data_IF_722898528382
#
_entry.id   IF_722898528382
#
_cell.length_a   1.000
_cell.length_b   1.000
_cell.length_c   1.000
_cell.angle_alpha   90.00
_cell.angle_beta   90.00
_cell.angle_gamma   90.00
#
_symmetry.space_group_name_H-M   'P 1'
#
loop_
_entity.id
_entity.type
_entity.pdbx_description
1 polymer ?
#
# COMPACT_ATOMS: atom_id res chain seq x y z
N UNK A 1 -13.91 -16.83 -82.53
CA UNK A 1 -13.35 -18.30 -81.51
C UNK A 1 -12.19 -18.56 -81.32
N UNK A 2 -12.03 -18.09 -79.66
CA UNK A 2 -11.86 -19.01 -78.46
C UNK A 2 -10.44 -19.61 -78.95
N UNK A 3 -9.55 -19.51 -77.73
CA UNK A 3 -9.24 -19.83 -76.32
C UNK A 3 -9.13 -21.63 -76.80
N UNK A 4 -7.63 -21.76 -75.83
CA UNK A 4 -7.20 -21.57 -74.31
C UNK A 4 -6.39 -22.97 -74.56
N UNK A 5 -5.20 -22.54 -74.01
CA UNK A 5 -4.34 -22.08 -72.68
C UNK A 5 -3.58 -23.23 -72.01
N UNK A 6 -2.14 -23.06 -71.62
CA UNK A 6 -0.81 -23.31 -70.88
C UNK A 6 -0.56 -25.15 -71.16
N UNK A 7 0.60 -25.35 -70.71
CA UNK A 7 1.53 -25.26 -69.41
C UNK A 7 2.71 -25.48 -70.04
N UNK A 8 3.62 -25.06 -69.06
CA UNK A 8 5.53 -25.49 -68.93
C UNK A 8 5.86 -24.95 -69.43
N UNK A 9 6.72 -23.55 -68.26
CA UNK A 9 8.31 -23.71 -68.43
C UNK A 9 8.84 -22.93 -67.22
N UNK A 10 9.51 -23.27 -66.59
CA UNK A 10 10.51 -23.01 -65.51
C UNK A 10 11.48 -22.35 -65.94
N UNK A 11 11.63 -20.27 -66.22
CA UNK A 11 12.65 -20.13 -66.17
C UNK A 11 13.25 -19.02 -65.30
N UNK A 12 14.66 -19.42 -65.03
CA UNK A 12 15.76 -18.22 -64.11
C UNK A 12 15.64 -17.02 -64.59
N UNK A 13 15.58 -16.24 -63.46
CA UNK A 13 16.17 -14.46 -63.77
C UNK A 13 15.15 -13.78 -64.18
N UNK A 14 14.57 -12.75 -63.62
CA UNK A 14 14.54 -11.22 -63.50
C UNK A 14 15.26 -10.41 -62.37
N UNK A 15 15.84 -9.41 -61.91
CA UNK A 15 16.07 -8.15 -61.10
C UNK A 15 14.87 -8.01 -60.12
N UNK A 16 15.13 -7.76 -59.01
CA UNK A 16 14.70 -6.50 -58.37
C UNK A 16 15.36 -5.66 -57.19
N UNK A 17 15.90 -4.78 -57.66
CA UNK A 17 15.89 -3.46 -56.83
C UNK A 17 15.72 -3.58 -56.00
N UNK A 18 16.66 -2.71 -54.53
CA UNK A 18 15.78 -2.69 -53.47
C UNK A 18 14.75 -2.93 -52.07
N UNK A 19 16.27 -3.27 -51.18
CA UNK A 19 15.75 -2.42 -49.44
C UNK A 19 16.94 -2.78 -48.83
N UNK A 20 17.41 -1.92 -48.24
CA UNK A 20 19.34 -1.84 -47.59
C UNK A 20 17.98 -2.12 -45.70
N UNK A 21 18.40 -3.53 -45.40
CA UNK A 21 18.25 -4.17 -44.56
C UNK A 21 19.79 -3.82 -43.93
N UNK A 22 20.11 -2.39 -43.17
CA UNK A 22 20.94 -1.80 -42.47
C UNK A 22 20.89 -2.27 -41.12
N UNK A 23 21.26 -3.20 -40.63
CA UNK A 23 21.04 -3.13 -38.80
C UNK A 23 21.61 -2.08 -38.26
N UNK A 24 20.48 -1.30 -38.02
CA UNK A 24 20.71 -0.15 -36.53
C UNK A 24 20.20 -0.67 -35.21
N UNK A 25 21.83 -1.29 -35.23
CA UNK A 25 21.51 -1.28 -33.38
C UNK A 25 20.54 -0.46 -32.18
N UNK A 26 19.42 -0.70 -32.32
CA UNK A 26 18.46 -0.19 -31.23
C UNK A 26 19.49 -0.54 -29.67
N UNK A 27 20.46 0.34 -29.82
CA UNK A 27 20.60 0.39 -28.02
C UNK A 27 19.74 0.13 -27.28
N UNK A 28 18.96 -0.96 -26.45
CA UNK A 28 18.53 -1.20 -26.06
C UNK A 28 19.55 -0.27 -24.40
N UNK A 29 19.01 1.41 -24.53
CA UNK A 29 19.42 2.17 -23.12
C UNK A 29 18.11 1.49 -22.16
N UNK A 30 18.02 0.00 -21.80
CA UNK A 30 18.17 0.32 -20.17
C UNK A 30 18.24 1.13 -19.50
N UNK A 31 17.58 1.95 -19.43
CA UNK A 31 17.41 3.52 -18.17
C UNK A 31 17.21 2.29 -16.87
N UNK A 32 18.94 1.83 -16.63
CA UNK A 32 18.49 1.54 -15.20
C UNK A 32 18.18 3.48 -14.37
N UNK A 33 17.59 3.70 -14.15
CA UNK A 33 16.70 4.99 -13.50
C UNK A 33 17.21 4.53 -12.26
N UNK A 34 18.33 5.02 -11.48
CA UNK A 34 18.64 5.20 -10.62
C UNK A 34 17.50 5.81 -9.74
N UNK A 35 17.33 5.32 -8.52
CA UNK A 35 15.82 6.27 -7.67
C UNK A 35 16.62 7.04 -6.94
N UNK A 36 17.99 7.88 -7.45
CA UNK A 36 18.85 8.40 -6.25
C UNK A 36 18.24 9.51 -6.08
N UNK A 37 17.44 10.44 -6.29
CA UNK A 37 17.48 11.91 -5.76
C UNK A 37 16.03 11.99 -5.72
N UNK A 38 14.96 11.18 -4.90
CA UNK A 38 14.10 12.20 -4.01
C UNK A 38 14.59 12.84 -2.85
N UNK A 39 14.67 14.18 -2.94
CA UNK A 39 14.79 15.12 -2.30
C UNK A 39 14.22 14.64 -0.58
N UNK A 40 14.44 15.02 0.52
CA UNK A 40 14.17 14.59 2.02
C UNK A 40 13.02 15.73 2.22
N UNK A 41 11.82 15.25 2.31
CA UNK A 41 10.78 16.73 3.00
C UNK A 41 9.75 15.92 3.71
N UNK A 42 8.97 17.26 4.53
CA UNK A 42 8.04 16.36 4.67
C UNK A 42 6.78 17.08 4.48
N UNK A 43 5.64 16.74 4.68
CA UNK A 43 4.09 17.36 3.95
C UNK A 43 3.22 17.87 5.14
N UNK A 44 3.01 19.01 5.23
CA UNK A 44 2.07 19.35 6.49
C UNK A 44 0.61 18.90 6.49
N UNK A 45 0.04 18.94 7.45
CA UNK A 45 -1.56 18.27 7.16
C UNK A 45 -2.35 19.43 5.80
N UNK A 46 -1.88 20.60 5.64
CA UNK A 46 -2.47 21.39 4.90
C UNK A 46 -1.79 20.98 3.36
N UNK A 47 -1.25 19.88 3.70
CA UNK A 47 -0.31 19.48 2.28
C UNK A 47 0.87 20.53 1.48
N UNK A 48 1.34 21.44 2.52
CA UNK A 48 2.85 22.21 2.18
C UNK A 48 3.75 21.43 2.39
N UNK A 49 4.49 21.73 0.86
CA UNK A 49 5.93 20.67 1.02
C UNK A 49 6.77 21.38 1.84
N UNK A 50 8.17 20.86 2.71
CA UNK A 50 8.86 21.74 3.57
C UNK A 50 9.86 20.82 2.93
N UNK A 51 10.88 21.13 2.00
CA UNK A 51 12.38 20.20 1.66
C UNK A 51 13.29 20.01 2.27
N UNK A 52 13.95 19.14 3.22
CA UNK A 52 14.88 19.43 3.82
C UNK A 52 14.94 18.25 4.94
N UNK A 53 15.95 17.56 5.32
CA UNK A 53 16.26 16.60 6.49
C UNK A 53 15.33 17.00 7.43
N UNK A 54 14.97 15.80 7.87
CA UNK A 54 14.37 15.79 9.26
C UNK A 54 15.85 15.42 10.25
N UNK A 55 16.18 16.49 11.05
CA UNK A 55 16.97 16.40 12.03
C UNK A 55 17.23 15.54 13.35
N UNK A 56 16.13 15.95 13.92
CA UNK A 56 15.59 15.48 14.96
C UNK A 56 14.38 15.61 15.16
N UNK A 57 13.73 14.09 16.21
CA UNK A 57 12.23 14.52 16.62
C UNK A 57 12.27 14.27 18.17
N UNK A 58 12.15 15.16 19.14
CA UNK A 58 11.98 15.43 20.07
C UNK A 58 10.77 14.61 20.63
N UNK A 59 10.87 14.30 21.87
CA UNK A 59 9.56 13.31 22.77
C UNK A 59 8.69 14.00 23.23
N UNK A 60 8.63 15.68 22.87
CA UNK A 60 7.24 16.19 22.75
C UNK A 60 6.62 16.37 21.68
N UNK A 61 7.13 15.71 20.38
CA UNK A 61 6.60 15.67 18.75
C UNK A 61 7.11 16.45 17.89
N UNK A 62 8.20 17.67 18.81
CA UNK A 62 8.52 18.64 17.45
C UNK A 62 9.96 18.18 16.85
N UNK A 63 9.56 18.37 15.34
CA UNK A 63 9.99 18.03 13.90
C UNK A 63 11.05 18.98 13.80
N UNK A 64 12.29 18.62 13.74
CA UNK A 64 13.13 20.21 13.46
C UNK A 64 13.57 19.66 11.97
N UNK A 65 13.49 20.62 11.06
CA UNK A 65 13.90 20.47 9.63
C UNK A 65 14.89 21.82 9.12
N UNK A 66 15.81 22.15 8.79
CA UNK A 66 16.44 23.39 8.98
C UNK A 66 16.48 24.18 9.95
N UNK A 67 15.70 25.33 9.33
CA UNK A 67 15.42 26.50 10.57
C UNK A 67 14.24 26.57 11.04
N UNK A 68 13.37 25.74 10.94
CA UNK A 68 11.86 25.12 11.10
C UNK A 68 11.98 24.22 11.75
N UNK A 69 10.74 24.33 13.35
CA UNK A 69 10.63 23.14 13.85
C UNK A 69 8.75 23.64 14.04
N UNK A 70 8.33 21.94 13.52
CA UNK A 70 6.82 21.61 12.94
C UNK A 70 6.86 20.77 14.19
N UNK A 71 5.08 20.79 14.30
CA UNK A 71 4.65 19.53 15.38
C UNK A 71 4.78 18.58 14.29
N UNK A 72 4.78 17.50 14.91
CA UNK A 72 4.39 16.17 14.78
C UNK A 72 3.03 15.68 14.03
N UNK A 73 1.74 15.77 15.00
CA UNK A 73 0.48 15.99 14.73
C UNK A 73 0.25 16.99 13.97
N UNK A 74 0.89 18.20 13.48
CA UNK A 74 0.80 18.92 11.89
C UNK A 74 1.33 18.28 10.76
N UNK A 75 1.69 17.63 10.83
CA UNK A 75 2.36 16.74 9.51
C UNK A 75 1.50 15.33 8.88
N UNK A 76 1.30 15.31 7.95
CA UNK A 76 0.94 14.79 7.01
C UNK A 76 1.83 12.94 7.02
N UNK A 77 2.41 13.60 6.70
CA UNK A 77 4.13 12.77 5.72
C UNK A 77 5.39 13.38 5.72
N UNK A 78 6.58 12.23 6.58
CA UNK A 78 7.54 12.39 6.39
C UNK A 78 8.19 11.25 5.47
N UNK A 79 9.02 12.54 4.20
CA UNK A 79 9.69 11.61 3.75
C UNK A 79 11.40 11.47 3.58
N UNK A 80 11.92 10.36 3.86
CA UNK A 80 13.97 10.47 4.40
C UNK A 80 14.58 10.58 3.26
N UNK A 81 16.03 10.93 3.40
CA UNK A 81 16.66 11.11 2.31
C UNK A 81 16.70 9.39 1.58
N UNK A 82 17.97 9.68 0.75
CA UNK A 82 18.65 8.53 -0.28
C UNK A 82 18.49 7.11 0.82
N UNK A 83 18.23 5.99 0.23
CA UNK A 83 17.73 5.08 0.84
C UNK A 83 18.90 3.83 0.61
N UNK A 84 19.10 2.61 1.86
CA UNK A 84 20.11 1.26 1.23
C UNK A 84 19.06 0.59 0.45
N UNK A 85 19.26 -0.04 -0.79
CA UNK A 85 18.64 -1.03 -1.53
C UNK A 85 19.02 -2.08 -0.54
N UNK A 86 17.71 -2.98 0.20
CA UNK A 86 17.73 -4.33 0.57
C UNK A 86 16.40 -5.03 -0.44
N UNK A 87 16.81 -6.25 -0.90
CA UNK A 87 16.04 -7.30 -1.65
C UNK A 87 15.09 -7.80 -0.41
N UNK A 88 13.88 -7.71 -0.32
CA UNK A 88 13.18 -8.89 0.51
C UNK A 88 13.11 -10.53 0.49
N UNK A 89 13.62 -10.84 1.04
CA UNK A 89 13.94 -12.45 1.05
C UNK A 89 13.38 -12.64 2.11
N UNK A 90 12.34 -12.63 2.75
CA UNK A 90 11.48 -12.70 4.04
C UNK A 90 10.33 -14.17 3.19
N UNK A 91 10.56 -15.00 4.08
CA UNK A 91 9.76 -16.41 3.76
C UNK A 91 7.81 -16.09 4.33
N UNK A 92 7.72 -15.32 5.28
CA UNK A 92 6.38 -14.63 5.62
C UNK A 92 6.10 -13.77 6.14
N UNK A 93 5.12 -13.29 6.76
CA UNK A 93 4.83 -12.21 7.63
C UNK A 93 4.17 -12.59 9.62
N UNK A 94 4.59 -11.73 10.02
CA UNK A 94 3.90 -11.69 11.64
C UNK A 94 3.50 -10.41 11.44
N UNK A 95 1.90 -10.63 11.95
CA UNK A 95 1.32 -9.15 11.87
C UNK A 95 0.84 -9.21 13.37
N UNK A 96 0.92 -8.12 14.00
CA UNK A 96 0.55 -7.45 15.57
C UNK A 96 -0.95 -7.22 15.65
N UNK A 97 -1.21 -6.95 16.75
CA UNK A 97 -2.49 -6.45 17.02
C UNK A 97 -2.91 -4.92 16.90
N UNK A 98 -2.03 -4.12 16.60
CA UNK A 98 -1.92 -2.56 16.41
C UNK A 98 -1.63 -2.53 14.72
N UNK A 99 -2.14 -4.06 13.98
CA UNK A 99 -1.87 -3.50 12.31
C UNK A 99 -0.45 -3.44 11.71
N UNK A 100 0.65 -3.89 12.55
CA UNK A 100 1.87 -4.05 12.03
C UNK A 100 2.18 -4.98 11.61
N UNK A 101 2.55 -4.84 10.19
CA UNK A 101 3.22 -5.99 9.40
C UNK A 101 4.40 -6.07 8.86
N UNK A 102 5.04 -7.24 9.88
CA UNK A 102 6.45 -7.30 9.16
C UNK A 102 7.26 -8.65 8.70
N UNK A 103 7.81 -8.31 7.80
CA UNK A 103 8.31 -9.21 6.67
C UNK A 103 9.21 -9.84 7.38
N UNK A 104 8.88 -11.01 7.70
CA UNK A 104 9.96 -12.42 8.53
C UNK A 104 10.11 -13.49 8.23
N UNK A 105 11.27 -13.68 8.66
CA UNK A 105 11.74 -15.67 8.15
C UNK A 105 12.03 -16.01 9.98
N UNK A 106 12.24 -16.94 9.69
CA UNK A 106 12.40 -18.18 11.24
C UNK A 106 11.72 -17.64 12.24
N UNK A 107 10.32 -17.48 12.00
CA UNK A 107 9.66 -17.30 13.22
C UNK A 107 9.40 -18.80 13.82
N UNK A 108 9.66 -18.13 15.01
CA UNK A 108 9.71 -19.29 16.41
C UNK A 108 8.87 -18.57 17.34
N UNK A 109 8.24 -19.70 18.09
CA UNK A 109 7.65 -19.32 19.65
C UNK A 109 8.70 -19.38 20.55
N UNK A 110 9.03 -18.96 21.47
CA UNK A 110 10.07 -19.17 22.62
C UNK A 110 9.53 -18.34 24.01
N UNK A 111 9.31 -18.88 24.60
CA UNK A 111 9.51 -18.69 26.37
C UNK A 111 7.93 -17.00 25.77
N UNK A 112 6.38 -17.42 25.49
CA UNK A 112 5.32 -17.00 24.86
C UNK A 112 5.61 -15.24 24.06
N UNK A 113 6.94 -15.74 23.41
CA UNK A 113 7.26 -14.53 22.21
C UNK A 113 7.75 -14.77 21.25
N UNK A 114 6.55 -14.60 20.48
CA UNK A 114 7.25 -14.59 18.98
C UNK A 114 8.41 -14.28 18.40
N UNK A 115 9.74 -14.91 17.87
CA UNK A 115 10.89 -14.64 17.88
C UNK A 115 11.18 -14.53 15.78
N UNK A 116 11.67 -13.40 15.36
CA UNK A 116 11.57 -13.99 14.11
C UNK A 116 12.82 -12.94 13.46
N UNK A 117 13.32 -13.10 12.31
CA UNK A 117 14.19 -11.93 11.76
C UNK A 117 13.58 -10.98 10.67
N UNK A 118 13.58 -9.87 10.89
CA UNK A 118 12.98 -9.07 9.63
C UNK A 118 14.04 -8.08 8.64
N UNK A 119 13.90 -7.88 7.34
CA UNK A 119 15.07 -7.43 6.70
C UNK A 119 15.31 -6.50 7.31
N UNK A 120 16.47 -5.68 7.09
CA UNK A 120 17.04 -4.35 8.06
C UNK A 120 17.32 -4.15 9.17
N UNK A 121 16.01 -4.68 9.85
CA UNK A 121 16.12 -4.75 11.61
C UNK A 121 16.99 -5.60 12.72
N UNK A 122 16.98 -7.08 11.84
CA UNK A 122 17.62 -7.87 12.39
C UNK A 122 16.59 -9.07 13.20
N UNK A 123 17.32 -9.57 14.12
CA UNK A 123 16.26 -10.48 14.88
C UNK A 123 14.93 -9.13 15.53
N UNK A 124 14.01 -9.74 15.62
CA UNK A 124 12.74 -9.04 16.58
C UNK A 124 11.88 -10.17 17.46
N UNK A 125 11.83 -9.46 18.49
CA UNK A 125 10.97 -10.53 19.86
C UNK A 125 9.41 -9.71 20.14
N UNK A 126 8.75 -10.39 20.09
CA UNK A 126 7.52 -9.70 20.47
C UNK A 126 6.52 -10.63 21.73
N UNK A 127 6.19 -10.24 22.43
CA UNK A 127 5.27 -10.89 23.21
C UNK A 127 3.84 -11.57 22.14
N UNK A 128 3.72 -12.87 22.70
CA UNK A 128 2.27 -13.38 21.78
C UNK A 128 1.35 -12.79 21.61
N UNK A 129 0.69 -12.26 23.07
CA UNK A 129 -0.33 -11.19 23.38
C UNK A 129 -0.54 -10.15 22.31
N UNK A 130 1.13 -9.36 21.53
CA UNK A 130 1.09 -8.42 20.91
C UNK A 130 0.57 -9.08 19.59
N UNK A 131 0.62 -10.18 19.25
CA UNK A 131 0.67 -11.01 17.63
C UNK A 131 -0.52 -10.92 17.28
N UNK A 132 -1.46 -10.98 15.80
CA UNK A 132 -2.32 -11.29 15.42
C UNK A 132 -2.42 -12.39 15.02
N UNK A 133 -1.79 -12.71 13.98
CA UNK A 133 -1.49 -13.76 12.74
C UNK A 133 -0.06 -13.73 12.49
N UNK A 134 -0.22 -15.19 12.08
CA UNK A 134 1.54 -15.68 11.99
C UNK A 134 1.36 -16.04 10.38
N UNK A 135 2.39 -15.70 9.56
CA UNK A 135 1.98 -16.31 7.78
C UNK A 135 3.46 -16.89 7.57
N UNK A 136 2.67 -18.36 7.27
CA UNK A 136 4.22 -18.77 6.28
C UNK A 136 4.54 -18.62 5.03
N UNK A 137 4.95 -18.55 4.05
CA UNK A 137 5.00 -18.61 2.98
C UNK A 137 4.80 -17.25 2.21
N UNK A 138 3.99 -17.37 0.48
CA UNK A 138 3.39 -16.64 0.33
C UNK A 138 1.81 -16.20 0.45
N UNK A 139 1.53 -14.55 0.23
CA UNK A 139 0.09 -14.27 0.45
C UNK A 139 -0.71 -14.98 -1.07
N UNK A 140 -1.52 -15.60 -0.39
CA UNK A 140 -2.44 -16.62 -1.36
C UNK A 140 -4.45 -15.54 -1.28
N UNK A 141 -4.18 -15.21 -1.72
CA UNK A 141 -5.55 -13.68 -2.00
C UNK A 141 -6.28 -14.39 -2.20
N UNK A 142 -7.67 -14.19 -1.27
CA UNK A 142 -8.96 -14.82 -1.41
C UNK A 142 -9.20 -15.96 -0.51
N UNK A 143 -7.74 -16.14 0.37
CA UNK A 143 -7.55 -17.90 1.02
C UNK A 143 -8.38 -17.68 2.19
N UNK A 144 -8.71 -18.66 3.18
CA UNK A 144 -9.49 -18.90 3.93
C UNK A 144 -8.83 -18.28 5.29
N UNK A 145 -7.52 -17.87 5.35
CA UNK A 145 -6.76 -16.94 5.97
C UNK A 145 -6.60 -15.81 5.82
N UNK A 146 -6.57 -15.40 4.55
CA UNK A 146 -6.94 -13.75 4.21
C UNK A 146 -7.95 -13.68 5.05
N UNK A 147 -9.51 -14.31 4.54
CA UNK A 147 -10.55 -14.04 5.20
C UNK A 147 -11.06 -13.92 6.82
N UNK A 148 -9.93 -14.82 7.60
CA UNK A 148 -9.78 -15.00 9.18
C UNK A 148 -9.13 -13.52 9.56
N UNK A 149 -7.90 -13.36 8.43
CA UNK A 149 -7.33 -11.79 9.30
C UNK A 149 -8.47 -10.90 8.69
N UNK A 150 -9.46 -10.91 7.65
CA UNK A 150 -9.85 -9.30 7.37
C UNK A 150 -11.23 -9.20 8.04
N UNK A 151 -11.24 -10.17 8.84
CA UNK A 151 -12.91 -10.22 10.21
C UNK A 151 -11.96 -10.22 11.07
N UNK A 152 -11.92 -8.69 11.00
CA UNK A 152 -11.53 -8.05 11.92
C UNK A 152 -12.27 -7.85 13.14
N UNK A 153 -13.47 -8.30 13.02
CA UNK A 153 -14.65 -7.69 14.27
C UNK A 153 -15.06 -8.71 14.75
N UNK A 154 -14.77 -10.07 14.63
CA UNK A 154 -14.83 -11.03 15.98
C UNK A 154 -13.75 -11.39 16.16
N UNK A 155 -13.92 -11.51 18.03
CA UNK A 155 -12.89 -12.01 18.92
C UNK A 155 -13.53 -13.46 18.91
N UNK A 156 -12.27 -14.12 18.22
CA UNK A 156 -12.45 -15.37 18.57
C UNK A 156 -11.80 -16.23 20.13
N UNK A 157 -12.58 -16.87 20.47
CA UNK A 157 -12.33 -17.41 21.93
C UNK A 157 -11.00 -19.05 21.72
N UNK A 158 -10.65 -18.63 20.70
CA UNK A 158 -9.33 -19.78 20.50
C UNK A 158 -8.78 -19.28 18.71
N UNK A 159 -7.63 -19.85 18.87
CA UNK A 159 -6.59 -19.55 17.49
C UNK A 159 -7.14 -20.91 16.41
N UNK A 160 -7.08 -19.70 15.47
CA UNK A 160 -7.52 -20.70 13.94
C UNK A 160 -6.21 -20.91 13.47
N UNK A 161 -5.75 -22.29 13.23
CA UNK A 161 -4.83 -22.96 12.49
C UNK A 161 -5.14 -23.07 10.93
N UNK A 162 -4.24 -22.77 10.22
CA UNK A 162 -4.49 -23.15 8.74
C UNK A 162 -3.47 -24.11 8.06
N UNK A 163 -4.12 -24.76 7.40
CA UNK A 163 -3.04 -25.84 6.75
C UNK A 163 -3.37 -26.29 5.24
N UNK A 164 -2.25 -26.38 4.53
CA UNK A 164 -2.20 -26.56 3.09
C UNK A 164 -2.67 -28.19 2.88
N UNK A 165 -3.85 -28.49 2.60
CA UNK A 165 -4.59 -29.74 2.27
C UNK A 165 -4.99 -29.88 0.66
N UNK A 166 -4.59 -29.51 -0.06
CA UNK A 166 -5.02 -29.05 -2.09
C UNK A 166 -4.96 -27.84 -1.99
N UNK A 167 -5.99 -27.72 -2.87
CA UNK A 167 -6.69 -26.52 -3.59
C UNK A 167 -7.05 -25.36 -2.64
N UNK A 168 -7.63 -25.80 -1.76
CA UNK A 168 -7.96 -24.83 -0.35
C UNK A 168 -7.04 -25.15 1.24
N UNK A 169 -7.35 -24.35 2.00
CA UNK A 169 -6.76 -23.87 3.02
C UNK A 169 -7.46 -24.56 4.19
N UNK A 170 -7.29 -25.97 5.03
CA UNK A 170 -8.39 -26.32 5.83
C UNK A 170 -7.91 -25.69 7.05
N UNK A 171 -8.84 -24.90 7.81
CA UNK A 171 -9.02 -24.82 9.19
C UNK A 171 -9.31 -25.26 10.15
N UNK A 172 -8.64 -25.44 11.71
CA UNK A 172 -8.44 -26.09 12.60
C UNK A 172 -8.19 -25.15 13.62
N UNK A 173 -9.19 -25.32 14.53
CA UNK A 173 -9.10 -24.38 15.75
C UNK A 173 -8.30 -25.36 16.97
N UNK A 174 -7.66 -24.40 17.87
CA UNK A 174 -6.66 -25.17 18.71
C UNK A 174 -5.60 -23.73 19.35
N UNK A 175 -5.03 -24.29 20.59
CA UNK A 175 -3.97 -23.43 21.29
C UNK A 175 -2.67 -23.67 20.73
N UNK A 176 -2.03 -22.48 20.33
CA UNK A 176 -0.66 -22.70 19.81
C UNK A 176 0.01 -22.92 21.04
N UNK A 177 0.86 -23.74 20.93
CA UNK A 177 1.85 -24.53 21.98
C UNK A 177 3.42 -24.42 21.73
N UNK A 178 3.83 -24.73 20.08
CA UNK A 178 5.14 -24.47 19.70
C UNK A 178 5.49 -24.33 18.48
N UNK A 179 6.43 -23.21 18.29
CA UNK A 179 6.70 -22.95 16.43
C UNK A 179 8.50 -23.05 16.56
N UNK A 180 8.67 -23.84 15.37
CA UNK A 180 10.08 -23.90 15.55
C UNK A 180 10.36 -23.99 14.05
N UNK A 181 11.63 -24.50 13.79
CA UNK A 181 11.92 -24.32 12.21
C UNK A 181 11.06 -25.24 11.17
N UNK A 182 10.66 -26.48 11.66
CA UNK A 182 10.44 -27.43 11.49
C UNK A 182 8.83 -27.81 11.58
N UNK A 183 8.10 -27.19 12.28
CA UNK A 183 6.85 -27.55 13.42
C UNK A 183 6.23 -26.59 13.79
N UNK A 184 4.64 -26.79 13.45
CA UNK A 184 3.83 -26.15 14.30
C UNK A 184 3.35 -27.46 15.52
N UNK A 185 3.07 -26.93 16.73
CA UNK A 185 2.54 -27.54 17.68
C UNK A 185 1.29 -27.40 18.18
N UNK A 186 0.09 -27.57 18.37
CA UNK A 186 -1.14 -26.92 18.90
C UNK A 186 -2.31 -27.91 19.71
N UNK A 187 -2.33 -27.50 20.80
CA UNK A 187 -3.44 -28.18 21.51
C UNK A 187 -4.59 -28.54 21.10
N UNK A 188 -5.49 -29.29 20.50
CA UNK A 188 -6.54 -29.37 20.44
C UNK A 188 -7.04 -30.00 21.23
N UNK A 189 -8.41 -30.00 22.07
CA UNK A 189 -9.28 -30.81 22.85
C UNK A 189 -8.40 -31.56 23.40
N UNK A 190 -7.62 -31.08 24.09
CA UNK A 190 -6.58 -31.45 25.10
C UNK A 190 -5.67 -33.17 24.76
N UNK A 191 -5.08 -32.36 23.42
CA UNK A 191 -4.44 -33.26 22.35
C UNK A 191 -3.50 -32.52 21.68
N UNK A 192 -1.88 -32.35 21.86
CA UNK A 192 -1.00 -32.04 20.95
C UNK A 192 -1.15 -32.67 19.85
N UNK A 193 -1.67 -31.52 18.79
CA UNK A 193 -1.66 -31.97 16.93
C UNK A 193 0.06 -31.69 16.86
N UNK A 194 0.76 -31.98 16.10
CA UNK A 194 2.22 -31.67 14.79
C UNK A 194 1.72 -31.81 13.73
N UNK A 195 1.88 -30.27 13.05
CA UNK A 195 1.98 -30.40 11.45
C UNK A 195 3.18 -29.44 11.58
N UNK A 196 4.15 -29.95 9.93
CA UNK A 196 5.06 -29.77 9.61
C UNK A 196 5.15 -28.06 8.82
N UNK A 197 6.15 -27.49 9.49
CA UNK A 197 6.00 -25.77 9.24
C UNK A 197 5.59 -25.65 7.42
N UNK A 198 6.28 -26.26 7.02
CA UNK A 198 5.99 -26.09 5.51
C UNK A 198 4.40 -26.77 4.97
N UNK A 199 3.84 -27.24 6.13
CA UNK A 199 2.45 -27.71 5.46
C UNK A 199 1.63 -26.32 6.54
N UNK A 200 1.95 -26.15 7.29
CA UNK A 200 1.40 -24.93 8.20
C UNK A 200 1.22 -23.69 6.88
N UNK A 201 0.39 -22.86 6.67
CA UNK A 201 0.01 -21.94 5.83
C UNK A 201 -0.14 -20.46 6.96
N UNK A 202 -0.32 -20.51 8.29
CA UNK A 202 -0.21 -19.55 9.04
C UNK A 202 -1.27 -19.80 9.99
N UNK A 203 -1.12 -18.94 10.97
CA UNK A 203 -2.13 -18.70 12.21
C UNK A 203 -2.71 -17.30 12.30
N UNK A 204 -3.86 -17.49 13.27
CA UNK A 204 -4.70 -16.55 13.39
C UNK A 204 -5.09 -16.51 14.69
N UNK A 205 -4.44 -15.95 15.81
CA UNK A 205 -4.63 -15.73 17.60
C UNK A 205 -5.87 -15.32 17.63
N UNK A 206 -6.45 -15.90 18.89
CA UNK A 206 -7.19 -15.33 19.93
C UNK A 206 -7.18 -14.06 20.57
N UNK A 207 -6.44 -13.16 19.95
CA UNK A 207 -5.45 -11.51 20.51
C UNK A 207 -7.27 -10.59 20.94
N UNK A 208 -7.02 -9.87 21.60
CA UNK A 208 -7.97 -9.21 21.92
C UNK A 208 -6.94 -7.83 20.71
N UNK A 209 -8.51 -7.31 19.99
CA UNK A 209 -7.94 -6.57 19.30
C UNK A 209 -8.38 -5.16 19.72
N UNK A 210 -7.36 -4.17 19.33
CA UNK A 210 -7.03 -2.57 20.01
C UNK A 210 -8.00 -2.34 18.73
N UNK A 211 -8.87 -1.16 19.51
CA UNK A 211 -9.64 -0.07 19.66
C UNK A 211 -8.78 1.00 18.40
N UNK A 212 -9.80 1.57 17.45
CA UNK A 212 -9.16 2.17 16.55
C UNK A 212 -8.28 3.66 17.31
N UNK A 213 -8.92 3.86 18.56
CA UNK A 213 -8.35 4.98 19.17
C UNK A 213 -7.24 4.41 20.33
N UNK A 214 -6.96 3.62 20.27
CA UNK A 214 -5.52 2.82 21.03
C UNK A 214 -4.81 2.32 19.90
N UNK A 215 -5.08 2.78 18.85
CA UNK A 215 -3.55 2.37 17.68
C UNK A 215 -2.91 3.97 17.53
N UNK A 216 -1.67 2.94 17.51
CA UNK A 216 -0.46 4.04 16.67
C UNK A 216 -1.22 5.12 16.22
N UNK A 217 -0.40 6.16 16.33
CA UNK A 217 -1.11 7.18 15.30
C UNK A 217 -0.01 7.67 13.94
N UNK A 218 1.14 6.94 14.17
CA UNK A 218 2.13 7.04 12.76
C UNK A 218 2.27 4.80 11.90
N UNK A 219 2.45 5.54 10.85
CA UNK A 219 2.71 4.44 10.17
C UNK A 219 4.04 4.50 9.10
N UNK A 220 4.87 3.70 9.64
CA UNK A 220 6.46 3.56 8.84
C UNK A 220 6.78 2.35 7.85
N UNK A 221 6.98 3.10 6.89
CA UNK A 221 7.16 1.95 5.77
C UNK A 221 8.45 2.24 5.99
N UNK A 222 8.85 0.55 5.60
CA UNK A 222 10.32 0.46 5.76
C UNK A 222 10.84 0.08 4.52
N UNK A 223 12.30 -0.28 3.85
CA UNK A 223 12.69 -0.63 2.85
C UNK A 223 12.40 -2.09 3.72
N UNK A 224 12.31 -3.22 2.07
CA UNK A 224 11.86 -4.57 2.62
C UNK A 224 10.49 -5.45 2.67
N UNK A 225 9.56 -4.19 2.87
CA UNK A 225 8.12 -4.31 2.72
C UNK A 225 7.59 -4.54 4.25
N UNK A 226 8.61 -4.00 5.02
CA UNK A 226 7.40 -4.28 6.67
C UNK A 226 7.39 -2.62 6.56
N UNK A 227 5.82 -2.81 7.42
CA UNK A 227 4.93 -1.45 7.77
C UNK A 227 4.84 -1.53 9.20
N UNK A 228 5.54 -0.72 9.34
CA UNK A 228 5.48 -0.73 11.42
C UNK A 228 3.98 0.21 12.06
N UNK A 229 3.04 0.12 12.44
CA UNK A 229 2.09 1.35 13.06
C UNK A 229 2.68 1.28 14.36
N UNK A 230 2.87 2.36 14.88
CA UNK A 230 3.74 2.84 15.90
C UNK A 230 3.77 4.25 16.31
N UNK A 231 3.60 4.79 17.50
CA UNK A 231 4.13 6.34 17.95
C UNK A 231 5.22 6.64 17.86
N UNK A 232 5.64 7.75 17.64
CA UNK A 232 6.83 7.87 17.60
C UNK A 232 7.51 8.53 18.43
N UNK A 233 8.53 8.48 19.61
CA UNK A 233 8.88 8.40 20.89
C UNK A 233 9.98 9.58 20.62
N UNK A 234 11.22 9.37 19.76
CA UNK A 234 12.37 9.94 19.50
C UNK A 234 12.93 9.64 18.00
N UNK A 235 13.57 10.83 17.61
CA UNK A 235 14.91 10.62 16.81
C UNK A 235 16.01 11.37 16.93
N UNK A 236 16.97 10.97 16.73
CA UNK A 236 18.28 11.37 17.04
C UNK A 236 19.29 12.42 16.14
N UNK A 237 18.74 11.58 15.03
CA UNK A 237 19.59 12.08 13.66
C UNK A 237 20.03 10.25 12.75
N UNK A 238 19.53 9.30 13.72
CA UNK A 238 19.76 8.29 13.37
C UNK A 238 19.34 7.14 13.69
N UNK A 239 18.59 6.87 14.66
CA UNK A 239 17.47 5.69 14.89
C UNK A 239 15.97 6.79 15.41
N UNK A 240 15.08 6.21 14.59
CA UNK A 240 14.00 6.56 15.37
C UNK A 240 13.11 5.20 16.51
N UNK A 241 13.15 6.20 17.55
CA UNK A 241 12.37 4.98 18.69
C UNK A 241 11.11 4.92 18.97
N UNK A 242 10.63 3.95 18.66
CA UNK A 242 9.25 4.04 18.40
C UNK A 242 8.09 3.04 19.41
N UNK A 243 7.22 3.11 19.75
CA UNK A 243 6.29 2.16 20.68
C UNK A 243 4.93 1.48 19.60
N UNK A 244 4.49 0.54 19.76
CA UNK A 244 4.21 0.05 18.63
C UNK A 244 2.50 -0.34 19.51
N UNK A 245 3.04 -0.99 20.75
CA UNK A 245 1.87 -1.50 21.80
C UNK A 245 2.07 -1.37 22.94
N UNK A 246 1.51 -1.48 23.61
CA UNK A 246 2.34 -2.02 25.58
C UNK A 246 3.15 -2.71 25.77
N UNK A 247 4.61 -2.58 26.06
CA UNK A 247 5.16 -3.32 26.39
C UNK A 247 6.30 -3.50 25.26
N UNK A 248 5.75 -2.98 23.52
CA UNK A 248 6.43 -3.37 22.69
C UNK A 248 7.35 -2.45 21.92
N UNK A 249 8.34 -1.92 22.61
CA UNK A 249 9.21 -0.91 22.00
C UNK A 249 10.68 -1.24 21.08
N UNK A 250 10.74 -0.46 20.12
CA UNK A 250 11.91 -0.50 19.33
C UNK A 250 12.42 0.70 18.77
N UNK A 251 14.03 0.04 17.80
CA UNK A 251 14.75 0.85 17.77
C UNK A 251 15.20 0.82 16.14
N UNK A 252 14.47 1.52 14.86
CA UNK A 252 14.92 1.34 13.52
C UNK A 252 15.71 2.06 13.42
N UNK A 253 16.66 1.88 12.45
CA UNK A 253 17.50 2.82 11.51
C UNK A 253 16.85 3.90 10.36
N UNK A 254 17.05 4.76 10.75
CA UNK A 254 16.27 5.90 9.74
C UNK A 254 16.75 5.61 8.37
N UNK A 255 17.73 4.97 8.26
CA UNK A 255 18.05 4.62 6.73
C UNK A 255 17.57 3.60 6.14
N UNK A 256 16.15 2.52 7.14
CA UNK A 256 15.19 1.54 6.39
C UNK A 256 14.02 2.50 5.99
N UNK A 257 13.82 3.51 6.29
CA UNK A 257 12.44 4.65 6.90
C UNK A 257 12.42 5.01 5.30
N UNK A 258 11.29 4.78 4.51
CA UNK A 258 11.07 5.33 2.90
C UNK A 258 9.99 5.96 3.06
N UNK A 259 9.00 6.16 4.07
CA UNK A 259 7.87 7.08 4.31
C UNK A 259 7.49 6.49 5.83
N UNK A 260 7.19 8.14 6.24
CA UNK A 260 6.15 8.19 7.37
C UNK A 260 4.82 8.19 7.34
N UNK A 261 3.78 7.94 7.20
CA UNK A 261 2.31 8.25 7.36
C UNK A 261 2.15 8.89 8.83
N UNK A 262 1.71 10.02 8.93
CA UNK A 262 0.83 10.74 9.78
C UNK A 262 -0.63 10.42 10.33
N UNK A 263 -1.19 10.19 11.57
CA UNK A 263 -2.65 9.42 11.60
C UNK A 263 -2.75 11.63 12.32
N UNK A 264 -3.60 11.99 12.21
CA UNK A 264 -4.00 13.03 12.85
C UNK A 264 -5.68 13.07 13.24
N UNK A 265 -5.97 13.47 14.28
CA UNK A 265 -7.77 13.70 14.51
C UNK A 265 -7.79 14.51 14.14
N UNK A 266 -7.23 15.61 13.57
CA UNK A 266 -7.68 16.62 12.37
C UNK A 266 -7.91 15.93 10.84
N UNK A 267 -7.87 14.64 10.51
CA UNK A 267 -7.63 14.60 9.00
C UNK A 267 -8.35 13.30 9.19
N UNK A 268 -9.28 12.87 8.12
CA UNK A 268 -9.60 11.38 7.81
C UNK A 268 -9.13 10.71 6.80
N UNK A 269 -8.62 9.67 6.50
CA UNK A 269 -8.31 9.12 5.43
C UNK A 269 -9.34 8.67 4.29
N UNK A 270 -10.13 9.04 3.43
CA UNK A 270 -11.03 8.30 2.67
C UNK A 270 -10.86 6.16 2.58
N UNK A 271 -9.69 6.08 2.24
CA UNK A 271 -9.49 4.55 2.25
C UNK A 271 -9.68 3.62 3.67
N UNK A 272 -10.03 4.60 4.74
CA UNK A 272 -10.48 3.92 5.88
C UNK A 272 -11.97 3.92 6.04
N UNK A 273 -12.54 4.87 5.31
CA UNK A 273 -13.84 5.15 4.90
C UNK A 273 -14.94 3.80 4.58
N UNK A 274 -16.19 3.73 5.43
CA UNK A 274 -17.21 3.43 4.59
C UNK A 274 -17.55 4.16 3.63
N UNK A 275 -18.28 3.48 2.41
CA UNK A 275 -18.89 4.44 1.53
C UNK A 275 -20.23 4.27 1.63
N UNK A 276 -20.95 5.67 1.38
CA UNK A 276 -22.64 5.54 1.44
C UNK A 276 -22.93 5.31 0.05
N UNK A 277 -22.25 5.02 -1.22
CA UNK A 277 -22.49 4.51 -2.81
C UNK A 277 -21.21 4.38 -3.79
N UNK A 278 -21.35 3.81 -4.22
CA UNK A 278 -20.61 3.54 -5.43
C UNK A 278 -21.32 2.82 -6.81
N UNK A 279 -21.07 3.26 -7.62
CA UNK A 279 -21.24 3.29 -9.10
C UNK A 279 -19.66 2.99 -10.01
N UNK A 280 -19.83 2.09 -10.47
CA UNK A 280 -18.95 1.93 -11.89
C UNK A 280 -19.61 1.55 -13.00
N UNK A 281 -19.21 2.44 -13.71
CA UNK A 281 -19.51 2.02 -15.14
C UNK A 281 -18.73 2.60 -16.45
N UNK A 282 -18.19 1.75 -16.62
CA UNK A 282 -17.18 2.10 -17.90
C UNK A 282 -17.86 1.88 -19.40
N UNK A 283 -17.28 2.60 -20.14
CA UNK A 283 -17.68 2.86 -21.34
C UNK A 283 -17.14 1.51 -22.29
N UNK A 284 -16.12 1.44 -22.17
CA UNK A 284 -15.78 0.06 -23.03
C UNK A 284 -15.14 -1.23 -22.13
N UNK A 285 -14.28 -0.39 -21.35
CA UNK A 285 -13.30 -1.33 -20.93
C UNK A 285 -14.14 -1.79 -19.95
N UNK A 286 -13.35 -3.06 -19.29
CA UNK A 286 -14.05 -3.85 -18.41
C UNK A 286 -14.34 -3.32 -16.77
N UNK A 287 -15.34 -3.72 -16.52
CA UNK A 287 -15.61 -3.23 -15.13
C UNK A 287 -14.87 -3.80 -13.72
N UNK A 288 -14.11 -2.64 -13.58
CA UNK A 288 -12.90 -2.84 -12.07
C UNK A 288 -13.58 -2.59 -10.95
N UNK A 289 -13.83 -3.37 -9.84
CA UNK A 289 -13.89 -2.77 -8.41
C UNK A 289 -12.66 -1.62 -8.43
N UNK A 290 -12.69 -0.13 -7.86
CA UNK A 290 -12.33 0.58 -6.99
C UNK A 290 -11.12 -0.49 -5.85
N UNK A 291 -10.46 0.29 -5.61
CA UNK A 291 -9.44 -0.25 -4.40
C UNK A 291 -8.84 0.61 -3.51
N UNK A 292 -8.75 0.34 -2.03
CA UNK A 292 -8.15 1.26 -1.49
C UNK A 292 -6.74 0.78 -0.91
N UNK A 293 -5.90 1.93 -0.89
CA UNK A 293 -4.24 1.90 -1.23
C UNK A 293 -3.76 1.32 -1.80
N UNK A 294 -4.28 0.89 -2.95
CA UNK A 294 -3.83 -0.01 -3.89
C UNK A 294 -4.46 0.59 -4.94
N UNK A 295 -3.82 0.63 -6.46
CA UNK A 295 -4.45 0.58 -8.10
C UNK A 295 -5.55 -0.03 -8.31
N UNK A 296 -6.15 0.18 -9.20
CA UNK A 296 -7.41 -0.24 -9.61
C UNK A 296 -7.01 -1.71 -10.42
N UNK A 297 -6.05 -2.34 -10.49
CA UNK A 297 -5.63 -3.69 -10.92
C UNK A 297 -4.74 -3.88 -9.38
N UNK A 298 -5.04 -3.84 -8.62
CA UNK A 298 -4.33 -4.12 -7.18
C UNK A 298 -2.57 -3.93 -6.80
N UNK A 299 -1.57 -3.25 -7.35
CA UNK A 299 -0.42 -2.76 -7.48
C UNK A 299 -0.50 -1.71 -6.55
N UNK A 300 0.87 -1.54 -5.48
CA UNK A 300 0.81 -0.05 -5.12
C UNK A 300 0.62 1.13 -6.02
N UNK A 301 0.11 2.23 -5.17
CA UNK A 301 0.16 3.26 -6.24
C UNK A 301 0.76 3.91 -6.58
N UNK A 302 1.31 4.44 -8.11
CA UNK A 302 2.38 5.27 -8.01
C UNK A 302 2.17 5.58 -9.34
N UNK A 303 2.75 7.13 -8.70
CA UNK A 303 2.12 8.18 -10.02
C UNK A 303 3.81 9.25 -10.36
N UNK A 304 4.20 8.99 -11.91
CA UNK A 304 5.16 9.10 -11.93
C UNK A 304 6.71 9.31 -11.07
N UNK A 305 6.93 7.72 -10.91
CA UNK A 305 7.75 7.09 -10.03
C UNK A 305 7.66 7.56 -8.65
N UNK A 306 6.49 8.38 -7.78
CA UNK A 306 6.26 8.71 -6.17
C UNK A 306 5.44 7.73 -6.54
N UNK A 307 5.85 6.97 -4.94
CA UNK A 307 4.90 5.68 -4.62
C UNK A 307 4.20 5.99 -3.23
N UNK A 308 2.79 5.80 -2.88
CA UNK A 308 2.03 6.43 -2.30
C UNK A 308 1.65 4.93 -1.69
N UNK A 309 1.53 5.24 0.13
CA UNK A 309 0.97 4.34 0.68
C UNK A 309 -0.88 4.07 0.84
N UNK A 310 -1.16 5.43 0.95
CA UNK A 310 -2.41 5.41 1.27
C UNK A 310 -3.17 5.88 -0.29
N UNK A 311 -4.38 5.94 -0.19
CA UNK A 311 -5.28 6.30 -1.11
C UNK A 311 -6.22 5.43 -2.15
N UNK A 312 -6.95 6.18 -2.97
CA UNK A 312 -7.79 5.10 -3.75
C UNK A 312 -7.37 5.05 -5.26
N UNK A 313 -7.35 3.79 -5.63
CA UNK A 313 -7.44 3.23 -7.36
C UNK A 313 -8.68 3.27 -7.88
N UNK A 314 -9.17 3.92 -9.08
CA UNK A 314 -10.02 4.17 -9.61
C UNK A 314 -9.77 3.61 -11.36
N UNK A 315 -10.93 3.64 -11.86
CA UNK A 315 -11.08 3.32 -13.42
C UNK A 315 -11.50 4.12 -13.39
N UNK A 316 -11.82 4.80 -14.65
CA UNK A 316 -12.72 5.44 -15.27
C UNK A 316 -14.39 5.03 -15.37
N UNK A 317 -15.03 6.03 -15.34
CA UNK A 317 -16.37 5.81 -14.85
C UNK A 317 -16.43 5.40 -13.51
N UNK A 318 -15.90 5.51 -13.09
CA UNK A 318 -15.91 4.68 -11.48
C UNK A 318 -16.76 6.42 -10.66
N UNK A 319 -17.73 6.54 -9.65
CA UNK A 319 -18.25 7.49 -8.81
C UNK A 319 -18.39 6.65 -7.50
N UNK A 320 -17.57 7.17 -6.63
CA UNK A 320 -17.52 6.76 -4.77
C UNK A 320 -17.99 7.88 -4.20
N UNK A 321 -19.18 7.66 -3.23
CA UNK A 321 -19.61 8.63 -2.42
C UNK A 321 -19.43 8.49 -1.09
N UNK A 322 -18.33 9.47 -0.48
CA UNK A 322 -17.99 9.31 0.92
C UNK A 322 -18.18 10.01 2.25
N UNK A 323 -19.07 9.89 3.02
CA UNK A 323 -20.16 10.61 4.35
C UNK A 323 -18.63 11.42 4.76
N UNK A 324 -18.90 12.68 5.27
CA UNK A 324 -18.21 13.63 6.30
C UNK A 324 -19.22 13.87 7.15
N UNK A 325 -18.79 13.37 8.07
CA UNK A 325 -19.71 13.33 9.29
C UNK A 325 -19.08 14.00 10.45
N UNK A 326 -17.41 13.83 9.67
CA UNK A 326 -16.49 14.92 10.59
C UNK A 326 -16.43 16.43 10.76
N UNK A 327 -15.87 16.96 11.81
CA UNK A 327 -15.57 18.48 11.12
C UNK A 327 -14.88 19.11 10.46
N UNK A 328 -14.82 18.27 9.16
CA UNK A 328 -13.83 18.41 8.31
C UNK A 328 -14.03 19.72 6.91
N UNK A 329 -13.69 20.43 6.63
CA UNK A 329 -13.43 21.13 5.55
C UNK A 329 -12.98 21.60 4.64
N UNK A 330 -11.84 20.61 4.24
CA UNK A 330 -11.31 20.98 3.20
C UNK A 330 -10.81 19.11 2.65
N UNK A 331 -11.10 18.74 1.67
CA UNK A 331 -10.61 17.46 0.57
C UNK A 331 -9.03 18.22 0.21
N UNK A 332 -8.42 16.92 0.38
CA UNK A 332 -6.85 16.96 -0.09
C UNK A 332 -6.80 15.26 -1.02
N UNK A 333 -5.90 15.62 -1.83
CA UNK A 333 -5.33 14.05 -2.95
C UNK A 333 -4.00 14.74 -3.66
N UNK A 334 -3.71 14.25 -3.85
CA UNK A 334 -2.53 13.83 -4.81
C UNK A 334 -2.83 12.52 -6.00
N UNK A 335 -3.49 13.65 -7.19
CA UNK A 335 -4.52 13.15 -8.40
C UNK A 335 -3.52 12.69 -9.52
N UNK A 336 -3.36 11.65 -10.24
CA UNK A 336 -2.31 11.36 -11.31
C UNK A 336 -2.70 10.08 -11.71
N UNK A 337 -2.55 9.47 -13.29
CA UNK A 337 -2.72 8.45 -13.64
C UNK A 337 -1.55 7.12 -13.38
N UNK A 338 -1.62 6.17 -12.88
CA UNK A 338 -0.72 5.39 -12.37
C UNK A 338 0.17 4.72 -13.19
N UNK A 339 1.60 4.53 -13.14
CA UNK A 339 2.62 3.83 -14.00
C UNK A 339 2.28 2.74 -14.40
N UNK A 340 1.71 2.00 -13.71
CA UNK A 340 0.99 0.90 -14.56
C UNK A 340 0.50 0.61 -16.28
N UNK A 341 -0.14 2.17 -16.32
CA UNK A 341 -0.32 2.26 -17.85
C UNK A 341 0.70 2.40 -18.36
N UNK A 342 1.78 2.86 -18.31
CA UNK A 342 3.25 2.80 -19.42
C UNK A 342 2.97 4.30 -19.67
N UNK A 343 2.61 5.12 -19.34
CA UNK A 343 2.13 6.38 -19.72
C UNK A 343 0.97 6.94 -20.40
N UNK A 344 -0.03 5.85 -20.30
CA UNK A 344 -1.27 5.84 -21.52
C UNK A 344 -2.36 6.17 -20.29
N UNK A 345 -3.21 6.69 -20.37
CA UNK A 345 -4.45 6.99 -19.85
C UNK A 345 -5.32 8.57 -19.96
N UNK A 346 -6.52 8.47 -19.79
CA UNK A 346 -6.68 10.16 -19.72
C UNK A 346 -7.89 10.41 -19.08
N UNK A 347 -7.83 10.85 -18.09
CA UNK A 347 -9.11 11.18 -17.09
C UNK A 347 -9.30 12.13 -16.50
N UNK A 348 -10.61 12.85 -16.43
CA UNK A 348 -11.34 14.13 -15.59
C UNK A 348 -11.54 13.50 -14.48
N UNK A 349 -11.05 14.24 -13.74
CA UNK A 349 -10.61 14.16 -11.78
C UNK A 349 -12.32 15.17 -11.33
N UNK A 350 -13.08 15.00 -11.25
CA UNK A 350 -14.03 15.43 -9.86
C UNK A 350 -13.96 15.47 -8.53
N UNK A 351 -14.59 16.53 -8.17
CA UNK A 351 -15.23 16.37 -6.26
C UNK A 351 -16.22 16.94 -6.56
N UNK A 352 -17.09 16.19 -5.98
CA UNK A 352 -18.61 16.98 -5.93
C UNK A 352 -19.08 17.11 -4.11
N UNK A 353 -19.85 18.15 -3.85
CA UNK A 353 -20.19 17.90 -2.87
C UNK A 353 -21.71 18.22 -2.97
N UNK A 354 -22.57 17.08 -2.26
CA UNK A 354 -23.83 16.56 -2.63
C UNK A 354 -24.10 16.39 -4.15
N UNK A 355 -25.20 17.43 -4.88
CA UNK A 355 -25.18 18.14 -6.43
C UNK A 355 -24.32 18.73 -6.87
N UNK A 356 -23.19 19.95 -6.35
CA UNK A 356 -22.73 20.33 -6.64
C UNK A 356 -21.10 20.38 -7.19
N UNK A 357 -20.67 20.56 -8.21
CA UNK A 357 -19.14 20.10 -8.52
C UNK A 357 -18.46 21.25 -8.15
N UNK A 358 -17.33 20.86 -7.17
CA UNK A 358 -16.34 21.64 -6.61
C UNK A 358 -15.57 21.93 -7.15
N UNK A 359 -14.91 20.80 -8.04
CA UNK A 359 -13.76 20.81 -8.54
C UNK A 359 -13.64 19.93 -9.64
N UNK A 360 -13.03 20.33 -11.31
CA UNK A 360 -12.55 19.47 -12.07
C UNK A 360 -11.52 19.68 -12.66
N UNK A 361 -10.56 18.56 -13.22
CA UNK A 361 -9.50 18.79 -13.93
C UNK A 361 -9.13 17.11 -14.49
N UNK A 362 -8.42 17.79 -15.63
CA UNK A 362 -7.88 16.89 -16.45
C UNK A 362 -6.49 16.46 -16.34
N UNK A 363 -6.24 15.02 -16.17
CA UNK A 363 -4.75 14.38 -16.40
C UNK A 363 -4.49 13.48 -16.99
N UNK A 364 -3.26 13.24 -17.62
CA UNK A 364 -3.02 12.60 -18.51
C UNK A 364 -1.76 11.54 -18.13
N UNK A 365 -1.75 9.93 -18.81
CA UNK A 365 -0.63 9.30 -18.43
C UNK A 365 0.71 10.00 -18.41
N UNK A 366 1.73 9.96 -17.24
CA UNK A 366 3.07 10.16 -17.71
C UNK A 366 3.23 11.85 -17.08
N UNK A 367 2.46 12.15 -17.23
CA UNK A 367 2.01 13.81 -16.48
C UNK A 367 2.64 13.48 -14.13
N UNK A 368 3.28 14.48 -14.16
CA UNK A 368 3.65 14.42 -12.45
C UNK A 368 2.22 14.10 -11.60
N UNK A 369 2.36 14.02 -10.23
CA UNK A 369 1.18 14.03 -9.40
C UNK A 369 0.75 15.19 -9.31
N UNK A 370 -0.30 15.78 -8.95
CA UNK A 370 -0.83 16.88 -8.81
C UNK A 370 -1.52 17.15 -7.32
N UNK A 371 -1.11 17.78 -6.53
CA UNK A 371 -1.84 18.09 -5.32
C UNK A 371 -2.98 19.12 -5.62
N UNK A 372 -3.96 18.61 -5.11
CA UNK A 372 -5.80 19.08 -4.91
C UNK A 372 -5.83 19.43 -3.77
N UNK A 373 -6.55 20.19 -3.45
CA UNK A 373 -6.95 20.71 -1.99
C UNK A 373 -8.45 21.52 -2.84
N UNK A 374 -9.88 21.00 -1.82
CA UNK A 374 -10.59 21.09 -2.37
C UNK A 374 -11.83 21.97 -0.89
N UNK A 375 -12.14 22.86 -0.83
CA UNK A 375 -13.34 23.54 -0.06
C UNK A 375 -14.39 22.73 -0.37
N UNK A 376 -14.96 21.82 0.71
CA UNK A 376 -16.16 21.11 1.52
C UNK A 376 -17.10 21.21 2.31
N UNK A 377 -16.57 22.70 2.35
CA UNK A 377 -17.43 23.51 4.09
C UNK A 377 -18.52 23.00 3.55
N UNK A 378 -19.38 22.19 4.83
CA UNK A 378 -20.68 22.37 4.73
C UNK A 378 -21.83 21.18 4.24
N UNK A 379 -20.71 20.54 3.48
CA UNK A 379 -21.18 19.24 2.65
C UNK A 379 -20.97 18.24 3.25
N UNK A 380 -22.42 17.42 3.94
CA UNK A 380 -22.30 16.13 4.83
C UNK A 380 -21.54 14.91 3.77
N UNK A 381 -21.53 15.10 2.67
CA UNK A 381 -20.97 14.05 1.97
C UNK A 381 -20.50 14.28 0.61
N UNK A 382 -19.49 14.31 0.29
CA UNK A 382 -18.16 14.07 -0.82
C UNK A 382 -17.76 13.12 -2.46
N UNK A 383 -18.38 13.26 -2.84
CA UNK A 383 -18.45 12.00 -4.40
C UNK A 383 -17.12 12.24 -4.69
N UNK A 384 -16.08 11.34 -5.25
CA UNK A 384 -15.01 11.21 -6.13
C UNK A 384 -15.96 10.38 -7.93
N UNK A 385 -15.50 11.46 -8.63
CA UNK A 385 -15.88 10.89 -10.07
C UNK A 385 -14.71 10.83 -10.63
N UNK A 386 -14.08 9.83 -11.65
CA UNK A 386 -13.20 9.43 -12.58
C UNK A 386 -13.78 9.33 -13.72
N UNK A 387 -13.71 10.52 -14.72
CA UNK A 387 -14.73 10.35 -16.06
C UNK A 387 -13.28 10.11 -16.81
N UNK A 388 -13.75 9.48 -18.22
CA UNK A 388 -13.04 9.42 -19.36
C UNK A 388 -12.39 10.74 -19.86
N UNK A 389 -11.10 11.05 -20.63
CA UNK A 389 -10.63 12.10 -21.36
C UNK A 389 -11.29 11.76 -22.45
N UNK A 390 -10.59 12.03 -23.44
CA UNK A 390 -10.74 12.32 -24.95
C UNK A 390 -10.96 10.93 -25.69
N UNK A 391 -9.66 10.05 -24.78
CA UNK A 391 -9.06 8.74 -26.00
C UNK A 391 -10.08 7.45 -24.81
N UNK A 392 -11.28 8.02 -24.33
CA UNK A 392 -12.34 6.98 -23.62
C UNK A 392 -11.85 6.35 -22.31
N UNK A 393 -12.25 5.47 -21.92
CA UNK A 393 -11.65 4.24 -20.42
C UNK A 393 -11.17 3.69 -20.81
N UNK A 394 -9.74 3.77 -22.03
CA UNK A 394 -8.32 3.13 -22.35
C UNK A 394 -7.31 3.60 -21.73
N UNK A 395 -6.80 2.07 -20.76
CA UNK A 395 -5.94 2.57 -20.00
C UNK A 395 -6.08 3.64 -18.88
N UNK A 396 -7.25 3.88 -18.50
CA UNK A 396 -7.63 4.97 -17.64
C UNK A 396 -7.37 4.18 -15.87
N UNK A 397 -6.33 4.46 -15.63
CA UNK A 397 -6.02 3.75 -14.35
C UNK A 397 -5.75 5.24 -13.36
N UNK A 398 -6.16 5.81 -12.50
CA UNK A 398 -6.65 6.58 -12.03
C UNK A 398 -6.62 6.35 -10.78
N UNK A 399 -5.23 7.49 -9.95
CA UNK A 399 -5.21 7.29 -8.39
C UNK A 399 -5.39 8.53 -7.81
N UNK A 400 -6.19 8.71 -6.37
CA UNK A 400 -6.35 9.53 -5.28
C UNK A 400 -5.73 9.09 -4.53
N UNK A 401 -3.93 9.38 -4.75
CA UNK A 401 -3.58 9.30 -3.59
C UNK A 401 -3.09 9.96 -2.42
N UNK A 402 -3.24 9.76 -1.32
CA UNK A 402 -3.07 10.15 0.41
C UNK A 402 -4.14 11.25 0.26
N UNK A 403 -5.58 10.34 -0.46
CA UNK A 403 -6.94 11.35 -0.42
C UNK A 403 -7.31 10.90 1.11
N UNK A 404 -7.41 12.23 1.58
CA UNK A 404 -8.06 12.48 3.30
C UNK A 404 -9.21 13.84 3.10
N UNK A 405 -10.30 13.98 3.68
CA UNK A 405 -10.72 15.00 4.45
C UNK A 405 -10.33 15.33 5.69
N UNK A 406 -9.93 16.84 5.71
CA UNK A 406 -8.98 17.64 6.67
C UNK A 406 -10.46 18.69 7.33
N UNK A 407 -9.88 18.76 8.40
CA UNK A 407 -10.04 20.06 9.33
C UNK A 407 -8.78 20.92 9.78
N UNK A 408 -9.02 22.32 9.12
CA UNK A 408 -8.18 23.59 8.63
C UNK A 408 -8.20 24.07 9.99
N UNK A 409 -6.99 24.59 10.96
CA UNK A 409 -7.32 25.36 11.84
C UNK A 409 -7.37 26.67 11.69
N UNK A 410 -8.51 27.58 12.35
CA UNK A 410 -8.90 28.24 12.24
C UNK A 410 -7.84 29.39 12.49
#
# INVERSE_FOLDING_TARGET
MRRTKLNNLRVSAFSMVLTAFTWALVSYVLGVFSYANEEPRVITLEGEVVEGKVESISSGGLVRIKDLELPLDGLRSIIPDKRSEVTDHSEGKVILICGSEFSASQIRLIDEAIVFNSPGIGNVEVPIDAVRALRFGKLRRGSRFQKGLLNWEATKEVDSIFISGGSELQEVDGLIEEIDGNFLVFDRDQKLQTVPLNRAYGVVLASPLLKENERPACVLSLIGGTRIKADIEAFDGKMIEINLVEDVNMKVSWELVKRIGLKSARLEYLSDLDVLKEVIRPVIAFKRPWQRDLTVTGLPIKIKDQIYDRGLGFSSGTYVTFPNEGPYDLFIAEIGIDDDTLGRGDCEFVVRGGSQELFRKRVRGGDPAQLIKVDITGHDQVTLEVDPGEDLDIADHADWADACFLQTSK
#
